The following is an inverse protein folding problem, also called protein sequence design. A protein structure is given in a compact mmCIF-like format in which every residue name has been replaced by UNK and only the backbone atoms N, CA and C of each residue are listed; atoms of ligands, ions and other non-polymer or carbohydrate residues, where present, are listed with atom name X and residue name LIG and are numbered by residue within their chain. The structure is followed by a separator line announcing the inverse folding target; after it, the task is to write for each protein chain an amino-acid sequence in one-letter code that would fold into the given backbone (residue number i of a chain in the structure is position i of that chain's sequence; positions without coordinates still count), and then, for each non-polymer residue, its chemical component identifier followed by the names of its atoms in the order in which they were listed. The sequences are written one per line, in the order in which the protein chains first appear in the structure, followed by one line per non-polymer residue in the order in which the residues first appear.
data_IF_336516793936
#
_entry.id   IF_336516793936
#
_cell.length_a   1.000
_cell.length_b   1.000
_cell.length_c   1.000
_cell.angle_alpha   90.00
_cell.angle_beta   90.00
_cell.angle_gamma   90.00
#
_symmetry.space_group_name_H-M   'P 1'
#
loop_
_entity.id
_entity.type
_entity.pdbx_description
1 polymer ?
#
# COMPACT_ATOMS: atom_id res chain seq x y z
N UNK A 1 -9.34 -8.33 17.03
CA UNK A 1 -8.50 -7.22 16.98
C UNK A 1 -8.98 -6.21 15.69
N UNK A 2 -9.62 -5.66 15.32
CA UNK A 2 -10.51 -4.70 14.72
C UNK A 2 -8.87 -3.68 13.53
N UNK A 3 -8.34 -3.74 12.49
CA UNK A 3 -7.56 -3.37 11.73
C UNK A 3 -8.63 -1.94 11.34
N UNK A 4 -8.30 -1.33 12.46
CA UNK A 4 -9.23 0.34 12.61
C UNK A 4 -8.49 1.12 11.83
N UNK A 5 -9.04 2.33 10.70
CA UNK A 5 -8.59 3.35 10.04
C UNK A 5 -7.69 4.32 11.26
N UNK A 6 -7.76 3.75 12.60
CA UNK A 6 -7.17 5.17 13.52
C UNK A 6 -6.01 4.41 13.80
N UNK A 7 -5.42 3.44 13.43
CA UNK A 7 -4.21 3.17 13.87
C UNK A 7 -3.41 3.59 12.66
N UNK A 8 -4.00 4.49 11.34
CA UNK A 8 -3.76 4.78 10.15
C UNK A 8 -3.13 6.54 10.48
N UNK A 9 -4.50 7.33 11.45
CA UNK A 9 -5.13 8.93 11.44
C UNK A 9 -4.62 8.64 12.93
N UNK A 10 -3.88 9.61 13.01
CA UNK A 10 -3.47 10.34 14.43
C UNK A 10 -4.82 11.05 15.43
N UNK A 11 -5.41 10.72 16.68
CA UNK A 11 -5.79 11.38 17.55
C UNK A 11 -6.31 12.51 17.02
N UNK A 12 -5.32 13.39 17.04
CA UNK A 12 -5.30 15.19 16.47
C UNK A 12 -5.25 15.51 15.30
N UNK A 13 -5.68 14.22 14.23
CA UNK A 13 -6.03 14.62 12.83
C UNK A 13 -7.25 15.50 12.60
N UNK A 14 -7.61 16.72 12.18
CA UNK A 14 -8.42 17.23 11.55
C UNK A 14 -9.60 16.35 10.71
N UNK A 15 -9.11 15.27 10.50
CA UNK A 15 -9.78 13.93 10.04
C UNK A 15 -11.09 13.20 10.85
N UNK A 16 -10.44 13.54 12.42
CA UNK A 16 -10.77 12.57 13.13
C UNK A 16 -12.54 12.54 13.30
N UNK A 17 -13.05 13.54 13.48
CA UNK A 17 -14.69 13.38 12.70
C UNK A 17 -14.97 12.32 11.89
N UNK A 18 -14.65 12.23 10.76
CA UNK A 18 -14.91 10.77 10.07
C UNK A 18 -14.59 9.49 10.23
N UNK A 19 -14.34 9.18 11.83
CA UNK A 19 -14.55 8.20 12.33
C UNK A 19 -15.96 7.52 13.08
N UNK A 20 -16.36 8.94 13.49
CA UNK A 20 -17.85 8.66 14.10
C UNK A 20 -18.90 8.58 12.53
N UNK A 21 -18.45 8.51 11.92
CA UNK A 21 -19.21 8.13 10.70
C UNK A 21 -19.63 6.64 10.29
N UNK A 22 -20.89 6.16 10.64
CA UNK A 22 -21.25 4.95 9.92
C UNK A 22 -21.05 4.63 8.28
N UNK A 23 -21.00 3.22 7.97
CA UNK A 23 -20.68 2.94 6.66
C UNK A 23 -21.75 3.32 5.78
N UNK A 24 -23.14 3.42 6.76
CA UNK A 24 -24.16 4.46 5.30
C UNK A 24 -24.14 5.55 5.23
N UNK A 25 -23.20 6.54 6.51
CA UNK A 25 -22.74 8.01 6.25
C UNK A 25 -21.71 7.95 5.02
N UNK A 26 -21.14 6.99 5.04
CA UNK A 26 -19.48 7.04 3.98
C UNK A 26 -20.63 6.65 2.44
N UNK A 27 -21.44 6.01 2.17
CA UNK A 27 -21.97 5.60 0.85
C UNK A 27 -22.76 7.12 0.37
N UNK A 28 -23.38 7.48 1.22
CA UNK A 28 -24.41 8.70 0.96
C UNK A 28 -22.98 9.88 0.39
N UNK A 29 -22.42 9.90 1.16
CA UNK A 29 -21.09 11.22 0.52
C UNK A 29 -20.45 10.63 -0.52
N UNK A 30 -19.94 9.15 -0.55
CA UNK A 30 -19.60 8.74 -1.85
C UNK A 30 -20.57 8.89 -3.05
N UNK A 31 -21.53 8.70 -2.73
CA UNK A 31 -22.56 8.43 -3.77
C UNK A 31 -22.95 9.91 -4.78
N UNK A 32 -22.76 11.04 -3.81
CA UNK A 32 -22.67 12.23 -4.19
C UNK A 32 -21.65 13.00 -4.72
N UNK A 33 -20.62 12.69 -3.94
CA UNK A 33 -19.25 13.01 -3.83
C UNK A 33 -18.15 12.81 -5.20
N UNK A 34 -18.10 11.17 -5.56
CA UNK A 34 -17.67 10.41 -6.21
C UNK A 34 -18.31 10.57 -7.29
N UNK A 35 -19.88 9.75 -7.03
CA UNK A 35 -20.36 9.09 -7.93
C UNK A 35 -20.55 7.38 -8.11
N UNK A 36 -21.76 7.25 -8.56
CA UNK A 36 -22.14 5.80 -8.82
C UNK A 36 -21.05 5.06 -9.74
N UNK A 37 -20.91 6.24 -11.01
CA UNK A 37 -19.78 5.47 -11.96
C UNK A 37 -18.27 4.66 -11.86
N UNK A 38 -18.23 5.42 -10.68
CA UNK A 38 -16.49 5.04 -10.38
C UNK A 38 -16.94 4.25 -9.20
N UNK A 39 -17.52 3.61 -8.37
CA UNK A 39 -17.21 2.75 -7.55
C UNK A 39 -18.02 1.60 -7.81
N UNK A 40 -18.05 1.20 -9.42
CA UNK A 40 -18.68 -0.16 -10.04
C UNK A 40 -17.49 -0.79 -9.68
N UNK A 41 -16.33 -0.99 -9.74
CA UNK A 41 -15.28 -1.55 -9.73
C UNK A 41 -14.63 -1.93 -7.61
N UNK A 42 -15.36 -1.34 -6.97
CA UNK A 42 -15.06 -1.26 -5.46
C UNK A 42 -14.71 -2.61 -4.91
N UNK A 43 -16.35 -3.33 -5.26
CA UNK A 43 -16.46 -5.13 -4.86
C UNK A 43 -14.83 -5.84 -5.10
N UNK A 44 -14.90 -5.88 -6.69
CA UNK A 44 -13.47 -6.83 -6.74
C UNK A 44 -12.22 -5.92 -6.17
N UNK A 45 -11.57 -5.04 -6.22
CA UNK A 45 -10.73 -4.89 -5.75
C UNK A 45 -10.55 -4.92 -3.87
N UNK A 46 -11.65 -5.43 -2.87
CA UNK A 46 -11.71 -6.08 -1.92
C UNK A 46 -11.04 -7.08 -2.06
N UNK A 47 -10.42 -7.84 -3.11
CA UNK A 47 -9.71 -8.91 -3.81
C UNK A 47 -8.00 -8.97 -3.48
N UNK A 48 -8.20 -7.65 -4.41
CA UNK A 48 -6.90 -7.33 -4.79
C UNK A 48 -5.94 -6.46 -3.87
N UNK A 49 -6.75 -5.23 -3.27
CA UNK A 49 -6.70 -4.53 -1.94
C UNK A 49 -4.94 -4.90 -1.19
N UNK A 50 -4.44 -4.18 -0.90
CA UNK A 50 -2.99 -4.66 0.06
C UNK A 50 -3.95 -5.07 1.21
N UNK A 51 -3.34 -5.94 2.22
CA UNK A 51 -3.69 -6.68 3.01
C UNK A 51 -4.20 -5.79 4.36
N UNK A 52 -3.30 -4.65 4.58
CA UNK A 52 -3.24 -3.91 5.71
C UNK A 52 -4.60 -3.27 6.07
N UNK A 53 -5.45 -2.74 4.88
CA UNK A 53 -6.20 -1.92 4.36
C UNK A 53 -7.36 -2.68 3.75
N UNK A 54 -7.09 -3.94 3.51
CA UNK A 54 -8.50 -4.58 2.69
C UNK A 54 -9.65 -4.37 3.07
N UNK A 55 -10.07 -4.75 3.98
CA UNK A 55 -11.26 -4.28 5.25
C UNK A 55 -12.01 -2.78 4.90
N UNK A 56 -10.85 -1.86 4.82
CA UNK A 56 -11.42 -0.64 5.11
C UNK A 56 -12.35 0.13 3.78
N UNK A 57 -13.88 -0.03 4.35
CA UNK A 57 -14.27 0.90 3.24
C UNK A 57 -13.45 1.98 2.33
N UNK A 58 -14.29 1.98 1.22
CA UNK A 58 -13.30 2.52 0.00
C UNK A 58 -13.03 4.39 -0.12
N UNK A 59 -14.13 4.59 0.89
CA UNK A 59 -13.63 6.28 1.65
C UNK A 59 -12.39 6.49 2.22
N UNK A 60 -12.17 5.43 3.47
CA UNK A 60 -11.14 5.54 4.30
C UNK A 60 -10.26 5.15 3.60
N UNK A 61 -10.38 4.13 2.86
CA UNK A 61 -8.81 3.87 1.91
C UNK A 61 -8.30 4.78 1.10
N UNK A 62 -9.12 5.71 0.71
CA UNK A 62 -9.01 6.70 -0.03
C UNK A 62 -8.36 8.36 0.81
N UNK A 63 -8.69 8.07 2.19
CA UNK A 63 -8.53 8.95 2.72
C UNK A 63 -6.83 8.52 3.73
N UNK A 64 -6.48 7.62 3.79
CA UNK A 64 -4.85 6.46 3.72
C UNK A 64 -4.71 7.43 2.97
N UNK A 65 -4.94 6.82 1.39
CA UNK A 65 -4.10 6.90 0.32
C UNK A 65 -3.68 8.76 0.28
N UNK A 66 -4.93 9.59 0.59
CA UNK A 66 -4.45 10.87 0.41
C UNK A 66 -3.68 11.49 1.39
N UNK A 67 -3.04 10.85 2.53
CA UNK A 67 -2.07 10.57 3.52
C UNK A 67 -0.63 10.39 3.06
N UNK A 68 -0.80 9.33 2.98
CA UNK A 68 0.07 8.57 2.23
C UNK A 68 0.73 9.35 0.90
N UNK A 69 0.00 9.94 0.21
CA UNK A 69 0.61 10.48 -0.73
C UNK A 69 1.10 11.89 -0.42
N UNK A 70 0.63 12.85 0.71
CA UNK A 70 1.14 14.10 1.46
C UNK A 70 2.34 13.44 1.81
N UNK A 71 2.58 13.00 2.82
CA UNK A 71 3.81 11.76 2.90
C UNK A 71 4.93 11.51 2.40
N UNK A 72 4.78 10.88 1.15
CA UNK A 72 5.35 10.56 0.06
C UNK A 72 5.93 11.65 -0.71
N UNK A 73 5.02 12.58 -0.86
CA UNK A 73 5.57 13.85 -1.84
C UNK A 73 6.61 14.55 -0.82
N UNK A 74 5.97 14.94 0.41
CA UNK A 74 7.17 15.46 0.96
C UNK A 74 8.71 14.71 1.11
N UNK A 75 8.37 13.74 1.57
CA UNK A 75 9.40 12.48 1.57
C UNK A 75 10.60 12.88 0.50
N UNK A 76 9.87 12.65 -1.19
CA UNK A 76 10.66 13.11 -2.29
C UNK A 76 11.09 14.97 -2.46
N UNK A 77 10.37 15.41 -2.06
CA UNK A 77 11.22 16.95 -2.25
C UNK A 77 12.04 17.12 -1.14
N UNK A 78 12.23 16.77 -0.43
CA UNK A 78 13.32 16.77 0.31
C UNK A 78 14.83 15.80 0.16
N UNK A 79 14.37 14.45 -0.25
CA UNK A 79 15.29 13.61 -0.28
C UNK A 79 16.19 13.75 -2.22
N UNK A 80 14.98 13.93 -2.78
CA UNK A 80 15.79 13.95 -4.05
C UNK A 80 16.26 16.06 -4.20
N UNK A 81 16.29 16.49 -3.04
CA UNK A 81 17.11 18.01 -3.18
C UNK A 81 16.44 18.94 -3.65
N UNK A 82 15.05 18.74 -4.08
CA UNK A 82 13.72 20.25 -4.89
C UNK A 82 13.67 20.85 -3.83
N UNK A 83 13.84 20.67 -2.46
CA UNK A 83 13.74 21.68 -1.50
C UNK A 83 14.06 21.68 -0.53
N UNK A 84 14.52 22.58 0.66
CA UNK A 84 15.44 22.81 1.61
C UNK A 84 14.62 21.77 2.73
N UNK A 85 15.31 20.85 3.61
CA UNK A 85 14.57 20.28 4.45
C UNK A 85 13.61 21.01 5.40
N UNK A 86 13.83 22.48 5.58
CA UNK A 86 12.81 22.50 6.75
C UNK A 86 11.13 23.01 5.90
N UNK A 87 11.78 23.26 4.78
CA UNK A 87 10.18 23.66 3.91
C UNK A 87 9.75 22.44 2.91
N UNK A 88 10.54 20.98 2.62
CA UNK A 88 10.35 20.02 2.51
C UNK A 88 8.93 19.10 3.35
N UNK A 89 8.92 19.08 4.00
CA UNK A 89 7.57 18.68 5.34
C UNK A 89 6.40 19.29 4.87
N UNK A 90 6.64 20.31 4.24
CA UNK A 90 4.93 21.05 3.77
C UNK A 90 4.78 21.25 2.78
N UNK A 91 5.56 20.55 1.79
CA UNK A 91 5.61 20.64 0.06
C UNK A 91 4.84 19.04 -0.04
N UNK A 92 3.47 18.78 0.01
CA UNK A 92 3.06 18.14 -0.19
C UNK A 92 2.21 17.65 -1.25
N UNK A 93 2.27 18.25 -2.54
CA UNK A 93 1.41 18.11 -3.51
C UNK A 93 0.14 18.41 -3.48
N UNK A 94 -0.86 18.46 -2.21
CA UNK A 94 -1.90 18.82 -1.94
C UNK A 94 -2.38 20.08 -1.00
N UNK A 95 -3.36 20.61 -0.96
CA UNK A 95 -3.68 21.22 -0.06
C UNK A 95 -3.75 20.67 1.50
N UNK A 96 -3.52 20.98 2.87
CA UNK A 96 -3.30 20.32 4.23
C UNK A 96 -4.52 20.63 4.38
N UNK A 97 -5.61 19.91 4.13
CA UNK A 97 -7.17 20.03 4.60
C UNK A 97 -7.40 18.29 4.40
N UNK A 98 -8.43 18.20 5.65
CA UNK A 98 -9.36 16.78 5.32
C UNK A 98 -9.96 16.52 4.37
N UNK A 99 -9.34 15.47 4.00
CA UNK A 99 -10.15 14.60 2.18
C UNK A 99 -11.40 15.27 1.54
N UNK A 100 -12.54 15.17 2.32
CA UNK A 100 -13.69 15.83 2.13
C UNK A 100 -13.55 16.86 2.07
N UNK A 101 -12.82 18.39 2.79
CA UNK A 101 -12.66 19.50 1.63
C UNK A 101 -11.46 20.06 0.63
N UNK A 102 -11.54 18.76 0.47
CA UNK A 102 -10.38 19.14 -1.14
C UNK A 102 -11.26 19.13 -2.28
N UNK A 103 -10.87 19.62 -3.54
CA UNK A 103 -11.50 20.37 -4.39
C UNK A 103 -12.27 18.57 -5.39
N UNK A 104 -13.40 19.14 -5.78
CA UNK A 104 -13.96 17.76 -6.86
C UNK A 104 -13.09 16.84 -7.79
N UNK A 105 -12.30 17.96 -8.23
CA UNK A 105 -11.19 16.87 -9.32
C UNK A 105 -10.11 16.29 -8.62
N UNK A 106 -9.53 16.84 -7.52
CA UNK A 106 -8.49 15.99 -6.20
C UNK A 106 -9.00 15.02 -5.68
N UNK A 107 -10.61 14.75 -5.41
CA UNK A 107 -11.24 13.53 -4.84
C UNK A 107 -11.30 12.77 -5.64
N UNK A 108 -11.70 13.40 -7.46
CA UNK A 108 -11.99 12.13 -7.86
C UNK A 108 -10.55 11.32 -8.47
N UNK A 109 -9.38 12.06 -8.82
CA UNK A 109 -8.31 11.88 -8.63
C UNK A 109 -7.47 10.94 -7.88
N UNK A 110 -7.64 11.45 -6.51
CA UNK A 110 -7.43 10.24 -5.51
C UNK A 110 -8.09 8.94 -5.22
N UNK A 111 -9.21 9.35 -5.48
CA UNK A 111 -10.05 7.85 -5.83
C UNK A 111 -9.56 7.08 -6.97
N UNK A 112 -9.20 7.19 -8.29
CA UNK A 112 -9.19 6.59 -9.13
C UNK A 112 -7.16 6.08 -8.88
N UNK A 113 -6.53 7.06 -8.46
CA UNK A 113 -5.46 6.72 -8.44
C UNK A 113 -5.16 5.38 -7.15
N UNK A 114 -5.54 5.45 -6.12
CA UNK A 114 -6.32 4.34 -5.15
C UNK A 114 -6.96 3.43 -5.40
N UNK A 115 -7.76 3.11 -6.61
CA UNK A 115 -8.37 1.80 -6.91
C UNK A 115 -7.43 1.26 -7.54
N UNK A 116 -6.26 2.18 -8.47
CA UNK A 116 -5.20 1.62 -9.41
C UNK A 116 -4.28 0.79 -8.60
N UNK A 117 -3.87 1.43 -7.61
CA UNK A 117 -3.12 0.90 -6.44
C UNK A 117 -4.05 -0.05 -6.02
N UNK A 118 -4.92 -0.40 -5.66
CA UNK A 118 -5.58 -1.56 -4.60
C UNK A 118 -5.70 -2.58 -5.85
N UNK A 119 -5.72 -2.51 -7.34
CA UNK A 119 -5.56 -3.76 -8.56
C UNK A 119 -4.30 -3.89 -8.70
N UNK A 120 -3.50 -3.41 -8.31
CA UNK A 120 -2.45 -3.91 -8.31
C UNK A 120 -1.74 -4.56 -6.91
N UNK A 121 -2.53 -4.64 -6.32
CA UNK A 121 -1.75 -5.12 -5.09
C UNK A 121 -1.18 -4.87 -3.94
N UNK A 122 -0.78 -3.16 -4.30
CA UNK A 122 0.80 -2.96 -3.37
C UNK A 122 0.12 -2.08 -3.00
N UNK A 123 1.07 -1.39 -1.91
CA UNK A 123 0.94 -1.13 -0.52
C UNK A 123 1.18 0.65 -1.05
N UNK A 124 0.19 1.90 -0.36
CA UNK A 124 0.07 2.96 -0.74
C UNK A 124 1.46 4.26 -0.88
N UNK A 125 2.15 4.35 0.18
CA UNK A 125 3.76 4.34 0.12
C UNK A 125 4.41 4.38 -0.47
N UNK A 126 4.86 3.13 -0.53
CA UNK A 126 5.26 2.20 -2.20
C UNK A 126 4.66 2.44 -3.34
N UNK A 127 3.71 2.60 -3.92
CA UNK A 127 2.74 2.83 -4.87
C UNK A 127 3.40 4.07 -5.51
N UNK A 128 3.22 5.52 -4.65
CA UNK A 128 3.42 6.98 -4.52
C UNK A 128 4.78 7.05 -4.64
N UNK A 129 5.36 6.76 -3.54
CA UNK A 129 7.16 6.98 -3.64
C UNK A 129 7.82 6.49 -5.15
N UNK A 130 7.12 5.29 -5.69
CA UNK A 130 7.38 5.21 -6.57
C UNK A 130 7.67 5.72 -7.84
N UNK A 131 6.55 5.97 -7.99
CA UNK A 131 6.11 7.05 -9.30
C UNK A 131 6.60 8.51 -8.87
N UNK A 132 6.48 8.74 -8.35
CA UNK A 132 7.37 10.36 -8.03
C UNK A 132 8.64 9.97 -7.63
N UNK A 133 9.00 9.06 -7.15
CA UNK A 133 10.59 9.25 -7.29
C UNK A 133 11.13 8.72 -9.07
N UNK A 134 10.43 8.12 -9.60
CA UNK A 134 10.73 8.21 -11.46
C UNK A 134 10.61 9.08 -11.72
N UNK A 135 9.57 10.43 -11.33
CA UNK A 135 9.31 11.65 -12.00
C UNK A 135 10.77 12.49 -11.71
N UNK A 136 10.92 12.84 -10.32
CA UNK A 136 11.98 13.34 -9.78
C UNK A 136 13.21 12.98 -10.09
N UNK A 137 13.54 11.98 -10.86
CA UNK A 137 14.84 11.19 -11.47
C UNK A 137 15.30 12.00 -12.41
N UNK A 138 13.89 11.62 -13.48
CA UNK A 138 13.38 11.98 -15.05
C UNK A 138 13.41 13.84 -14.79
N UNK A 139 14.03 14.57 -13.52
CA UNK A 139 13.97 16.05 -13.59
C UNK A 139 12.73 16.82 -13.73
N UNK A 140 11.57 16.08 -13.69
CA UNK A 140 10.43 16.80 -14.11
C UNK A 140 10.35 18.31 -13.22
N UNK A 141 9.91 19.10 -13.92
CA UNK A 141 9.69 20.42 -13.38
C UNK A 141 8.77 20.56 -12.05
N UNK A 142 7.57 19.87 -12.23
CA UNK A 142 6.86 19.39 -11.02
C UNK A 142 6.54 18.26 -11.10
N UNK A 143 6.35 17.55 -9.83
CA UNK A 143 6.16 16.21 -9.10
C UNK A 143 4.91 15.86 -9.69
N UNK A 144 4.56 14.65 -10.28
CA UNK A 144 3.08 14.20 -10.36
C UNK A 144 2.36 14.62 -9.49
N UNK A 145 0.82 15.29 -9.92
CA UNK A 145 -0.33 15.18 -9.17
C UNK A 145 -0.94 13.64 -8.92
N UNK A 146 -1.84 13.47 -8.07
CA UNK A 146 -2.63 12.64 -8.13
C UNK A 146 -2.99 11.86 -9.19
N UNK A 147 -3.54 12.81 -10.04
CA UNK A 147 -4.01 12.18 -11.67
C UNK A 147 -3.36 11.51 -12.53
N UNK A 148 -1.72 12.21 -12.49
CA UNK A 148 -1.08 11.06 -13.05
C UNK A 148 -0.64 9.89 -12.76
N UNK A 149 -0.74 9.56 -11.32
CA UNK A 149 -0.35 8.53 -11.08
C UNK A 149 -0.92 6.84 -11.54
N UNK A 150 -1.88 7.27 -12.19
CA UNK A 150 -2.72 6.22 -13.26
C UNK A 150 -2.83 6.31 -14.33
N UNK A 151 -1.96 7.13 -15.11
CA UNK A 151 -1.48 7.56 -16.28
C UNK A 151 -0.85 5.97 -16.66
N UNK A 152 -0.85 5.88 -18.31
CA UNK A 152 0.09 4.54 -18.79
C UNK A 152 1.41 4.71 -18.48
N UNK A 153 1.55 5.80 -19.12
CA UNK A 153 3.35 5.82 -19.21
C UNK A 153 3.89 5.75 -17.96
N UNK A 154 3.33 6.47 -16.80
CA UNK A 154 4.38 6.20 -15.20
C UNK A 154 3.43 4.66 -14.74
N UNK A 155 2.31 4.04 -15.09
CA UNK A 155 2.21 3.28 -14.55
C UNK A 155 3.06 1.84 -14.86
N UNK A 156 3.23 2.09 -16.47
CA UNK A 156 4.43 1.13 -16.94
C UNK A 156 5.63 0.83 -16.64
N UNK A 157 6.44 2.06 -15.96
CA UNK A 157 7.76 2.05 -15.43
C UNK A 157 7.29 1.42 -14.19
N UNK A 158 6.49 1.53 -12.73
CA UNK A 158 5.76 1.17 -12.13
C UNK A 158 5.57 -0.42 -11.97
N UNK A 159 5.09 -0.78 -12.70
CA UNK A 159 4.76 -2.17 -13.14
C UNK A 159 6.04 -2.78 -13.54
N UNK A 160 6.63 -2.22 -14.66
CA UNK A 160 8.21 -3.04 -14.94
C UNK A 160 9.04 -2.85 -13.60
N UNK A 161 9.04 -2.08 -12.21
CA UNK A 161 9.85 -1.87 -11.75
C UNK A 161 9.19 -3.03 -10.23
N UNK A 162 8.03 -2.65 -10.07
CA UNK A 162 7.21 -3.30 -9.66
C UNK A 162 7.91 -5.10 -9.43
N UNK A 163 7.31 -5.54 -10.98
CA UNK A 163 7.89 -7.33 -11.01
C UNK A 163 9.66 -7.57 -10.85
N UNK A 164 10.52 -6.63 -11.06
CA UNK A 164 11.47 -6.17 -10.68
C UNK A 164 11.55 -7.08 -9.00
N UNK A 165 11.05 -5.99 -8.40
CA UNK A 165 10.49 -6.25 -7.16
C UNK A 165 10.64 -7.79 -7.06
N UNK A 166 9.52 -8.11 -6.90
CA UNK A 166 9.20 -9.26 -6.77
C UNK A 166 9.89 -10.35 -6.67
N UNK A 167 11.06 -10.23 -7.73
CA UNK A 167 11.75 -11.44 -7.73
C UNK A 167 13.16 -11.64 -6.68
N UNK A 168 12.97 -10.35 -5.87
CA UNK A 168 14.07 -10.13 -4.87
C UNK A 168 13.92 -9.63 -3.35
N UNK A 169 12.78 -9.32 -3.67
CA UNK A 169 12.16 -8.88 -2.48
C UNK A 169 10.90 -9.67 -1.88
N UNK A 170 10.74 -10.08 -0.70
CA UNK A 170 9.40 -10.57 0.42
C UNK A 170 8.82 -8.98 0.39
N UNK A 171 7.52 -9.00 -0.16
CA UNK A 171 6.28 -8.20 -0.03
C UNK A 171 5.44 -8.86 1.29
N UNK A 172 4.97 -8.44 2.02
CA UNK A 172 4.27 -8.53 3.06
C UNK A 172 3.53 -7.63 3.93
N UNK A 173 2.32 -7.72 4.56
CA UNK A 173 2.11 -7.19 5.73
C UNK A 173 2.51 -6.23 7.31
N UNK A 174 2.86 -5.54 7.62
CA UNK A 174 3.28 -5.33 9.00
C UNK A 174 2.88 -5.55 10.01
N UNK A 175 1.50 -6.32 9.61
CA UNK A 175 0.78 -5.96 10.94
C UNK A 175 0.85 -7.67 11.56
N UNK A 176 0.63 -7.77 13.08
CA UNK A 176 0.96 -8.55 13.45
C UNK A 176 -0.25 -9.69 13.83
N UNK A 177 -1.34 -9.49 13.20
CA UNK A 177 -2.18 -9.92 12.66
C UNK A 177 -2.20 -11.02 12.09
N UNK A 178 -1.18 -10.73 10.51
CA UNK A 178 -0.78 -11.78 9.76
C UNK A 178 0.77 -13.16 10.01
N UNK A 179 0.83 -12.88 11.59
CA UNK A 179 1.78 -13.20 12.09
C UNK A 179 1.70 -14.74 12.32
N UNK A 180 2.40 -15.33 12.12
CA UNK A 180 1.93 -17.33 13.10
C UNK A 180 1.05 -17.36 14.45
N UNK A 181 1.86 -16.07 15.59
CA UNK A 181 1.13 -15.96 16.49
C UNK A 181 -0.05 -15.94 16.54
N UNK A 182 -0.79 -14.69 15.57
CA UNK A 182 -2.21 -14.37 15.32
C UNK A 182 -2.78 -15.14 14.64
N UNK A 183 -2.54 -16.24 14.33
CA UNK A 183 -2.98 -17.15 12.81
C UNK A 183 -4.33 -17.90 13.89
N UNK A 184 -5.23 -17.21 12.98
CA UNK A 184 -6.63 -17.86 13.15
C UNK A 184 -7.73 -18.91 12.06
N UNK A 185 -7.09 -18.65 10.78
CA UNK A 185 -7.12 -19.11 9.68
C UNK A 185 -8.64 -18.08 8.99
N UNK A 186 -8.64 -16.76 9.41
CA UNK A 186 -9.27 -15.99 8.74
C UNK A 186 -8.76 -15.90 6.99
N UNK A 187 -10.03 -15.73 6.54
CA UNK A 187 -10.15 -15.74 5.18
C UNK A 187 -8.55 -15.13 4.52
N UNK A 188 -8.94 -13.57 5.09
CA UNK A 188 -7.81 -12.58 4.60
C UNK A 188 -6.31 -13.38 5.26
N UNK A 189 -6.38 -14.08 6.58
CA UNK A 189 -5.03 -14.50 6.54
C UNK A 189 -4.68 -15.51 5.78
N UNK A 190 -5.28 -16.34 5.28
CA UNK A 190 -5.29 -17.27 4.46
C UNK A 190 -4.83 -16.72 3.20
N UNK A 191 -5.54 -15.87 2.82
CA UNK A 191 -5.34 -15.23 1.17
C UNK A 191 -4.15 -14.63 1.60
N UNK A 192 -3.30 -14.00 2.24
CA UNK A 192 -2.38 -13.23 2.53
C UNK A 192 -1.05 -14.56 2.44
N UNK A 193 -1.37 -15.28 3.37
CA UNK A 193 -0.17 -16.55 3.16
C UNK A 193 0.05 -17.54 2.18
N UNK A 194 -1.50 -17.42 1.49
CA UNK A 194 -1.23 -17.94 -0.31
C UNK A 194 -0.19 -16.70 -0.88
N UNK A 195 -0.42 -15.07 -0.91
CA UNK A 195 0.05 -14.34 -1.85
C UNK A 195 1.76 -14.58 -1.11
N UNK A 196 1.87 -14.87 0.08
CA UNK A 196 3.76 -14.83 0.69
C UNK A 196 4.00 -16.26 -0.01
N UNK A 197 3.24 -17.41 -0.37
CA UNK A 197 3.91 -18.57 -0.77
C UNK A 197 4.30 -18.85 -2.07
N UNK A 198 3.25 -17.69 -2.78
CA UNK A 198 2.80 -17.29 -4.39
C UNK A 198 4.37 -16.81 -4.41
N UNK A 199 5.05 -15.44 -4.11
CA UNK A 199 6.24 -15.13 -3.96
C UNK A 199 7.09 -15.82 -3.60
N UNK A 200 7.67 -16.84 -3.13
CA UNK A 200 8.75 -17.38 -2.56
C UNK A 200 8.65 -18.38 -3.24
N UNK A 201 7.57 -19.22 -4.12
CA UNK A 201 7.79 -20.12 -5.33
C UNK A 201 8.07 -19.47 -6.79
N UNK A 202 7.82 -18.01 -6.78
CA UNK A 202 8.08 -16.80 -7.74
C UNK A 202 9.41 -16.94 -7.70
N UNK A 203 10.18 -16.71 -6.58
CA UNK A 203 11.87 -16.16 -6.25
C UNK A 203 12.44 -16.54 -7.30
N UNK A 204 13.80 -16.18 -7.20
CA UNK A 204 14.57 -16.67 -8.18
C UNK A 204 15.55 -17.72 -7.34
N UNK A 205 15.81 -19.11 -7.95
CA UNK A 205 16.25 -19.79 -7.21
C UNK A 205 17.44 -19.52 -6.20
N UNK A 206 18.15 -18.90 -7.24
CA UNK A 206 19.40 -18.62 -5.98
C UNK A 206 18.97 -17.47 -4.92
N UNK A 207 17.88 -16.81 -4.77
CA UNK A 207 17.55 -15.57 -4.05
C UNK A 207 16.41 -16.30 -2.98
N UNK A 208 16.05 -17.78 -3.33
CA UNK A 208 14.82 -18.33 -2.43
C UNK A 208 14.91 -18.50 -1.33
N UNK A 209 16.21 -18.80 -0.61
CA UNK A 209 17.16 -18.95 0.90
C UNK A 209 16.59 -17.66 1.43
N UNK A 210 16.57 -16.43 0.89
CA UNK A 210 16.56 -15.47 1.41
C UNK A 210 14.90 -14.74 1.97
N UNK A 211 14.11 -14.97 1.02
CA UNK A 211 12.77 -15.26 0.85
C UNK A 211 12.15 -15.76 2.24
N UNK A 212 12.70 -17.04 2.26
CA UNK A 212 12.02 -18.26 3.16
C UNK A 212 12.80 -17.38 4.86
N UNK A 213 13.79 -17.01 4.77
CA UNK A 213 14.55 -16.33 5.96
C UNK A 213 13.62 -15.05 6.51
N UNK A 214 12.93 -13.97 5.63
CA UNK A 214 12.64 -13.17 6.04
C UNK A 214 10.77 -13.37 6.40
N UNK A 215 10.62 -14.48 5.41
CA UNK A 215 9.12 -15.41 6.08
C UNK A 215 8.74 -16.23 7.41
N UNK A 216 10.02 -17.04 7.37
CA UNK A 216 10.27 -17.75 8.32
C UNK A 216 10.43 -17.25 10.22
N UNK A 217 11.39 -16.36 9.73
CA UNK A 217 12.67 -15.40 11.22
C UNK A 217 12.38 -14.36 11.05
N UNK A 218 12.06 -13.52 10.32
CA UNK A 218 12.30 -11.84 10.56
C UNK A 218 10.44 -11.79 10.44
N UNK A 219 9.43 -12.06 9.60
CA UNK A 219 8.41 -11.67 9.48
C UNK A 219 7.21 -12.34 10.32
N UNK A 220 8.07 -13.58 10.26
CA UNK A 220 6.86 -14.95 10.94
C UNK A 220 5.65 -14.66 10.74
N UNK A 221 5.28 -15.34 9.06
CA UNK A 221 4.61 -15.31 8.29
C UNK A 221 3.79 -16.60 8.58
N UNK A 222 4.85 -17.41 7.72
CA UNK A 222 4.47 -19.29 7.79
C UNK A 222 5.57 -19.90 8.66
N UNK A 223 5.41 -21.16 9.71
CA UNK A 223 5.71 -21.89 10.27
C UNK A 223 7.21 -21.72 9.77
N UNK A 224 7.87 -22.45 10.81
CA UNK A 224 9.48 -23.14 10.05
C UNK A 224 9.23 -24.12 9.19
N UNK A 225 8.15 -24.99 9.64
CA UNK A 225 7.83 -26.55 9.79
C UNK A 225 7.88 -26.55 8.30
N UNK A 226 6.95 -25.69 7.82
CA UNK A 226 6.46 -25.98 6.29
C UNK A 226 7.65 -25.89 5.10
N UNK A 227 8.42 -24.85 5.68
CA UNK A 227 9.58 -25.16 5.20
C UNK A 227 10.84 -25.79 5.09
N UNK A 228 10.54 -26.32 6.44
CA UNK A 228 11.48 -27.76 6.33
C UNK A 228 11.02 -28.63 4.87
N UNK A 229 9.93 -29.28 5.23
CA UNK A 229 9.39 -30.31 4.31
C UNK A 229 9.43 -29.84 2.91
N UNK A 230 8.79 -28.43 2.92
CA UNK A 230 8.30 -28.08 1.17
C UNK A 230 9.72 -27.57 0.89
N UNK A 231 10.87 -26.35 1.27
CA UNK A 231 12.20 -26.18 0.35
C UNK A 231 13.21 -26.60 1.17
N UNK A 232 13.89 -27.89 1.61
CA UNK A 232 14.42 -28.28 2.84
C UNK A 232 16.09 -27.48 2.14
N UNK A 233 16.38 -28.05 1.08
CA UNK A 233 17.76 -27.02 1.18
C UNK A 233 17.89 -25.45 1.37
N UNK A 234 16.64 -24.96 0.55
CA UNK A 234 16.87 -23.26 0.92
C UNK A 234 16.34 -22.82 2.17
N UNK A 235 15.67 -23.85 3.13
CA UNK A 235 15.33 -23.68 4.47
C UNK A 235 16.80 -24.00 5.31
N UNK A 236 17.46 -24.32 4.76
CA UNK A 236 19.19 -25.19 5.05
C UNK A 236 20.04 -23.70 5.44
N UNK A 237 19.79 -23.58 3.90
CA UNK A 237 20.54 -22.17 4.19
C UNK A 237 20.19 -20.96 4.89
N UNK A 238 18.84 -20.58 4.77
CA UNK A 238 17.98 -19.80 5.55
C UNK A 238 18.52 -19.73 7.21
N UNK A 239 18.83 -20.88 7.97
CA UNK A 239 19.13 -20.97 8.88
C UNK A 239 20.26 -20.84 9.04
N UNK A 240 21.08 -20.68 8.71
CA UNK A 240 22.59 -19.95 8.57
C UNK A 240 22.64 -18.29 8.78
N UNK A 241 22.08 -17.63 8.29
CA UNK A 241 21.73 -16.33 8.67
C UNK A 241 21.02 -15.89 10.19
N UNK A 242 20.74 -16.95 10.60
CA UNK A 242 20.51 -16.93 12.07
C UNK A 242 21.53 -16.35 12.87
#
# INVERSE_FOLDING_TARGET
MNLSIDKFIAEEDEQGFMLSWSGLDKDTWVAENVGLSRVKAEAELFHSKWFDYRHLHPMDATILFAEAYKKEYAAIMGSHGREDYRKAPFKTGLKRVPFIRLSKTNITSLWKARQKADELGVEYGYFISSILSIAAKREWRELPRPQHLWQDDLLEIFTDKHNRRKGTRLDGSLMDYFTTSMYSGDEIQKAHRKYILAQIMDALPRKRYLMIFSAAFLAKYIDKQFFEMQFPNDYRKACKLV
#
